data_IF_775281044152
#
_entry.id   IF_775281044152
#
_cell.length_a   1.000
_cell.length_b   1.000
_cell.length_c   1.000
_cell.angle_alpha   90.00
_cell.angle_beta   90.00
_cell.angle_gamma   90.00
#
_symmetry.space_group_name_H-M   'P 1'
#
loop_
_entity.id
_entity.type
_entity.pdbx_description
1 polymer ?
#
# COMPACT_ATOMS: atom_id res chain seq x y z
N UNK A 1 -11.09 -3.73 -9.77
CA UNK A 1 -10.94 -4.63 -8.72
C UNK A 1 -11.87 -4.16 -7.85
N UNK A 2 -12.71 -4.36 -7.62
CA UNK A 2 -13.82 -4.00 -6.73
C UNK A 2 -13.88 -5.38 -5.63
N UNK A 3 -14.03 -6.00 -5.83
CA UNK A 3 -14.02 -7.86 -5.29
C UNK A 3 -12.79 -7.40 -4.13
N UNK A 4 -13.03 -7.87 -2.88
CA UNK A 4 -12.53 -7.22 -1.39
C UNK A 4 -12.23 -6.06 -0.75
N UNK A 5 -12.32 -5.18 -1.55
CA UNK A 5 -12.54 -3.92 -0.72
C UNK A 5 -12.94 -3.66 0.44
N UNK A 6 -14.50 -4.23 0.48
CA UNK A 6 -15.17 -4.40 1.92
C UNK A 6 -14.37 -5.04 2.90
N UNK A 7 -13.46 -5.90 3.10
CA UNK A 7 -13.06 -6.51 3.48
C UNK A 7 -11.72 -5.99 4.32
N UNK A 8 -11.25 -5.35 3.93
CA UNK A 8 -10.09 -4.27 3.85
C UNK A 8 -9.99 -3.97 5.11
N UNK A 9 -9.25 -4.44 6.23
CA UNK A 9 -9.02 -3.87 7.74
C UNK A 9 -7.78 -2.82 7.79
N UNK A 10 -7.59 -1.94 6.74
CA UNK A 10 -6.96 -1.23 6.74
C UNK A 10 -6.73 -0.16 5.37
N UNK A 11 -6.64 1.24 5.65
CA UNK A 11 -6.45 2.34 4.38
C UNK A 11 -5.58 1.74 3.47
N UNK A 12 -5.80 1.77 2.51
CA UNK A 12 -4.07 1.75 1.18
C UNK A 12 -4.40 2.98 0.58
N UNK A 13 -2.95 3.21 0.23
CA UNK A 13 -2.98 4.61 -0.52
C UNK A 13 -1.92 4.51 -1.81
N UNK A 14 -2.36 4.93 -3.03
CA UNK A 14 -1.47 4.68 -3.86
C UNK A 14 -0.11 5.15 -3.99
N UNK A 15 0.75 4.59 -3.87
CA UNK A 15 2.27 5.10 -3.99
C UNK A 15 3.22 4.42 -5.05
N UNK A 16 4.17 5.52 -5.02
CA UNK A 16 5.47 4.93 -6.24
C UNK A 16 6.62 4.65 -5.60
N UNK A 17 6.47 3.90 -4.67
CA UNK A 17 8.24 3.44 -4.22
C UNK A 17 9.03 1.97 -4.69
N UNK A 18 10.32 2.11 -4.90
CA UNK A 18 11.20 1.22 -4.98
C UNK A 18 11.13 0.22 -3.83
N UNK A 19 10.94 -1.24 -3.83
CA UNK A 19 11.28 -1.97 -2.91
C UNK A 19 12.08 -3.00 -3.31
N UNK A 20 12.97 -3.62 -2.89
CA UNK A 20 13.84 -5.05 -2.87
C UNK A 20 13.42 -6.13 -2.23
N UNK A 21 12.88 -7.10 -2.57
CA UNK A 21 12.23 -8.35 -2.10
C UNK A 21 13.36 -9.14 -2.06
N UNK A 22 13.57 -9.84 -0.82
CA UNK A 22 14.79 -10.73 -0.40
C UNK A 22 14.17 -12.41 -0.43
N UNK A 23 13.89 -13.29 -1.37
CA UNK A 23 13.46 -14.48 -1.01
C UNK A 23 14.08 -15.54 -0.05
N UNK A 24 13.64 -16.38 0.47
CA UNK A 24 13.76 -17.46 1.44
C UNK A 24 14.96 -18.43 0.80
N UNK A 25 14.94 -18.50 -0.69
CA UNK A 25 15.98 -19.70 -1.55
C UNK A 25 17.40 -18.16 -1.95
N UNK A 26 17.75 -17.08 -1.18
CA UNK A 26 18.49 -16.24 -1.48
C UNK A 26 18.49 -15.69 -2.58
N UNK A 27 17.58 -15.47 -3.35
CA UNK A 27 17.23 -14.34 -4.98
C UNK A 27 16.45 -13.32 -4.22
N UNK A 28 17.49 -12.03 -5.17
CA UNK A 28 16.31 -10.83 -4.68
C UNK A 28 15.57 -10.19 -5.76
N UNK A 29 14.58 -9.91 -5.68
CA UNK A 29 13.91 -9.13 -6.87
C UNK A 29 13.59 -8.03 -6.58
N UNK A 30 13.50 -7.06 -7.98
CA UNK A 30 13.51 -5.10 -7.73
C UNK A 30 11.88 -5.19 -8.17
N UNK A 31 11.06 -4.94 -7.40
CA UNK A 31 9.74 -4.11 -7.62
C UNK A 31 9.10 -2.67 -7.12
N UNK A 32 7.75 -2.70 -7.88
CA UNK A 32 7.10 -1.19 -7.05
C UNK A 32 6.44 -1.18 -6.46
N UNK A 33 6.16 -0.60 -5.36
CA UNK A 33 4.89 -0.39 -4.68
C UNK A 33 4.28 0.25 -5.25
N UNK A 34 2.92 0.00 -5.87
CA UNK A 34 1.70 0.46 -6.49
C UNK A 34 0.32 1.04 -4.91
N UNK A 35 0.16 0.13 -4.25
CA UNK A 35 -0.44 0.74 -3.17
C UNK A 35 0.36 -0.09 -2.13
N UNK A 36 0.02 1.01 -0.76
CA UNK A 36 0.56 1.09 0.58
C UNK A 36 -0.53 0.98 1.66
N UNK A 37 -0.35 -0.41 2.56
CA UNK A 37 -1.49 -0.18 3.50
C UNK A 37 -0.48 -0.55 4.65
N UNK A 38 -1.03 -0.27 6.25
CA UNK A 38 -0.79 -0.47 7.59
C UNK A 38 -0.14 -2.42 7.23
N UNK A 39 -1.23 -3.11 7.17
CA UNK A 39 -0.94 -4.53 6.70
C UNK A 39 -0.37 -5.30 5.68
N UNK A 40 -0.22 -4.88 4.61
CA UNK A 40 0.81 -4.94 3.45
C UNK A 40 0.54 -3.91 2.04
N UNK A 41 1.29 -4.51 0.83
CA UNK A 41 1.75 -4.02 -0.16
C UNK A 41 1.01 -4.55 -1.63
N UNK A 42 1.05 -3.73 -2.38
CA UNK A 42 0.49 -4.39 -3.68
C UNK A 42 1.66 -4.06 -4.44
N UNK A 43 2.42 -4.76 -5.57
CA UNK A 43 3.91 -4.48 -5.97
C UNK A 43 3.39 -4.98 -7.96
N UNK A 44 4.27 -4.37 -8.04
CA UNK A 44 4.38 -4.52 -9.52
C UNK A 44 6.05 -5.10 -9.97
N UNK A 45 6.58 -6.26 -10.58
CA UNK A 45 7.56 -6.38 -10.80
C UNK A 45 8.08 -6.96 -12.53
N UNK A 46 9.08 -7.23 -12.79
CA UNK A 46 9.29 -8.13 -14.21
C UNK A 46 9.31 -9.64 -13.77
N UNK A 47 10.02 -9.91 -12.28
CA UNK A 47 10.06 -11.45 -11.84
C UNK A 47 8.53 -11.75 -11.50
N UNK A 48 8.32 -12.83 -11.35
CA UNK A 48 6.99 -13.38 -11.01
C UNK A 48 7.23 -14.22 -9.23
N UNK A 49 6.34 -13.68 -8.71
CA UNK A 49 6.35 -14.04 -6.88
C UNK A 49 5.47 -15.19 -7.22
N UNK A 50 5.74 -16.04 -6.24
CA UNK A 50 4.74 -17.31 -5.48
C UNK A 50 3.89 -17.23 -4.46
N UNK A 51 2.57 -17.74 -4.71
CA UNK A 51 1.99 -17.30 -3.01
C UNK A 51 2.67 -18.50 -2.41
N UNK A 52 2.33 -17.93 -1.02
CA UNK A 52 2.86 -18.85 -0.05
C UNK A 52 3.95 -18.59 0.55
N UNK A 53 5.36 -17.64 -0.81
CA UNK A 53 6.31 -17.38 -0.61
C UNK A 53 6.52 -16.26 0.46
N UNK A 54 7.75 -16.71 1.32
CA UNK A 54 8.04 -15.50 2.37
C UNK A 54 9.43 -15.12 1.78
N UNK A 55 9.57 -13.65 2.18
CA UNK A 55 10.21 -12.50 1.80
C UNK A 55 10.38 -11.65 2.81
N UNK A 56 12.10 -10.94 3.08
CA UNK A 56 12.04 -9.93 3.37
C UNK A 56 12.13 -8.56 2.59
N UNK A 57 11.52 -7.49 2.77
CA UNK A 57 11.21 -6.12 2.08
C UNK A 57 12.11 -5.33 2.36
N UNK A 58 12.85 -4.65 1.56
CA UNK A 58 13.19 -3.36 2.07
C UNK A 58 12.77 -1.74 1.35
N UNK A 59 12.19 -0.84 1.31
CA UNK A 59 12.30 0.31 1.22
C UNK A 59 12.14 0.90 1.75
N UNK A 60 11.79 2.98 1.40
CA UNK A 60 12.17 3.74 1.86
C UNK A 60 10.79 4.57 1.96
N UNK A 61 10.04 5.11 2.83
CA UNK A 61 9.02 5.78 2.96
C UNK A 61 9.55 7.40 2.96
N UNK A 62 8.88 8.09 1.67
CA UNK A 62 8.60 9.63 1.52
C UNK A 62 8.60 10.23 2.90
N UNK A 63 10.02 11.46 2.90
CA UNK A 63 10.04 11.91 4.16
C UNK A 63 10.72 11.43 5.40
N UNK A 64 11.57 10.03 5.22
CA UNK A 64 12.03 9.29 6.35
C UNK A 64 13.63 9.34 5.72
N UNK A 65 14.77 8.78 6.60
CA UNK A 65 15.39 8.99 6.24
C UNK A 65 15.97 7.21 6.64
N UNK A 66 15.59 6.62 7.31
CA UNK A 66 15.78 5.43 7.49
C UNK A 66 14.71 4.41 6.42
N UNK A 67 15.53 3.40 6.07
CA UNK A 67 14.80 1.96 5.10
C UNK A 67 14.00 1.22 6.32
N UNK A 68 12.72 1.59 5.64
CA UNK A 68 11.74 0.18 6.32
C UNK A 68 12.32 -1.32 5.52
N UNK A 69 12.58 -2.23 6.77
CA UNK A 69 12.66 -3.72 6.77
C UNK A 69 11.71 -4.62 7.90
N UNK A 70 11.21 -4.87 6.87
CA UNK A 70 10.11 -5.72 7.58
C UNK A 70 9.68 -7.35 6.62
N UNK A 71 9.43 -8.43 7.28
CA UNK A 71 8.69 -9.54 6.99
C UNK A 71 7.49 -10.11 6.16
N UNK A 72 7.13 -10.32 4.92
CA UNK A 72 5.65 -10.69 4.37
C UNK A 72 5.92 -11.91 3.95
N UNK A 73 4.78 -12.22 3.60
CA UNK A 73 3.83 -13.23 2.67
C UNK A 73 3.01 -12.77 1.52
N UNK A 74 3.75 -13.60 0.41
CA UNK A 74 3.02 -13.69 -0.87
C UNK A 74 1.69 -14.15 -0.84
N UNK A 75 0.31 -13.32 -0.87
CA UNK A 75 -0.80 -14.04 -0.67
C UNK A 75 -1.66 -14.55 -1.94
N UNK A 76 -0.97 -13.11 -2.89
CA UNK A 76 -1.32 -13.62 -4.50
C UNK A 76 -0.46 -13.23 -5.45
N UNK A 77 -0.44 -13.70 -6.90
CA UNK A 77 0.48 -13.27 -7.42
C UNK A 77 -0.52 -13.62 -9.15
N UNK A 78 -0.40 -12.56 -9.71
CA UNK A 78 -0.80 -13.08 -11.32
C UNK A 78 0.14 -11.93 -12.49
N UNK A 79 -0.02 -12.50 -13.75
CA UNK A 79 -0.01 -11.35 -14.82
C UNK A 79 -0.34 -10.60 -15.14
N UNK A 80 -0.38 -9.18 -15.10
CA UNK A 80 -1.24 -8.32 -15.10
C UNK A 80 -1.09 -8.37 -16.89
N UNK A 81 -2.09 -8.05 -17.50
CA UNK A 81 -2.50 -8.29 -19.08
C UNK A 81 -2.98 -6.42 -19.28
N UNK A 82 -1.31 -5.87 -19.80
CA UNK A 82 -1.99 -4.42 -20.21
C UNK A 82 -2.66 -4.33 -21.30
N UNK A 83 -3.68 -3.10 -21.29
CA UNK A 83 -4.20 -3.19 -22.82
C UNK A 83 -3.63 -2.27 -23.33
N UNK A 84 -2.76 -2.99 -24.61
CA UNK A 84 -2.10 -1.70 -25.97
C UNK A 84 -0.51 -1.94 -25.11
N UNK A 85 0.26 -3.28 -25.46
CA UNK A 85 1.47 -2.96 -26.77
C UNK A 85 2.85 -2.71 -25.95
N UNK A 86 3.55 -3.03 -25.40
CA UNK A 86 4.69 -2.73 -24.78
C UNK A 86 4.93 -4.50 -24.52
N UNK A 87 6.04 -4.71 -24.55
CA UNK A 87 6.91 -6.42 -24.91
C UNK A 87 7.63 -6.34 -22.82
N UNK A 88 6.59 -6.89 -22.09
CA UNK A 88 6.93 -7.68 -20.67
C UNK A 88 5.88 -8.15 -20.16
N UNK A 89 6.05 -9.45 -19.50
CA UNK A 89 4.66 -9.87 -18.38
C UNK A 89 5.04 -9.24 -17.57
N UNK A 90 3.75 -7.95 -16.80
CA UNK A 90 4.30 -7.17 -15.95
C UNK A 90 3.95 -8.35 -14.95
N UNK A 91 4.27 -8.73 -13.64
CA UNK A 91 3.66 -9.40 -12.88
C UNK A 91 3.24 -8.69 -11.25
N UNK A 92 2.01 -8.60 -11.14
CA UNK A 92 1.99 -7.97 -9.35
C UNK A 92 1.61 -9.58 -8.43
N UNK A 93 2.11 -8.95 -7.21
CA UNK A 93 1.19 -9.27 -6.28
C UNK A 93 1.02 -8.43 -5.09
N UNK A 94 0.21 -9.44 -4.54
CA UNK A 94 -0.64 -8.36 -2.83
C UNK A 94 0.46 -9.74 -1.59
N UNK A 95 1.22 -8.69 -1.08
CA UNK A 95 2.04 -8.94 -0.36
C UNK A 95 1.69 -8.70 1.21
N UNK A 96 1.18 -9.53 2.19
CA UNK A 96 0.35 -9.56 3.41
C UNK A 96 2.39 -9.06 4.48
N UNK A 97 2.30 -7.93 5.63
CA UNK A 97 2.85 -8.27 6.65
C UNK A 97 3.12 -9.17 7.62
N UNK A 98 3.91 -10.31 8.21
CA UNK A 98 3.83 -11.04 8.66
C UNK A 98 4.47 -10.92 10.17
N UNK A 99 5.64 -9.81 10.43
CA UNK A 99 6.38 -9.16 11.98
C UNK A 99 6.03 -7.55 11.76
N UNK A 100 5.18 -7.50 11.52
CA UNK A 100 4.98 -5.26 11.75
C UNK A 100 5.57 -5.03 12.96
N UNK A 101 6.36 -4.98 13.15
CA UNK A 101 7.26 -4.32 14.25
C UNK A 101 7.15 -2.50 14.95
N UNK A 102 6.67 -2.02 15.74
CA UNK A 102 7.28 -0.50 16.14
C UNK A 102 8.99 -0.33 16.04
N UNK A 103 9.40 0.77 15.56
CA UNK A 103 8.23 1.82 15.21
C UNK A 103 7.95 1.82 13.56
N UNK A 104 7.92 0.76 12.90
CA UNK A 104 7.56 0.50 11.08
C UNK A 104 6.01 0.65 11.44
N UNK A 105 5.84 -0.31 11.76
CA UNK A 105 4.15 0.03 12.27
C UNK A 105 3.74 1.41 11.93
N UNK A 106 3.72 2.35 13.43
CA UNK A 106 3.43 3.53 13.74
C UNK A 106 3.81 4.76 12.19
N UNK A 107 4.77 4.16 11.36
CA UNK A 107 5.34 5.15 10.47
C UNK A 107 4.73 4.51 9.27
N UNK A 108 4.62 3.52 8.98
CA UNK A 108 3.04 3.49 7.51
C UNK A 108 1.96 3.60 7.90
N UNK A 109 1.20 3.64 9.05
CA UNK A 109 -0.22 4.04 9.43
C UNK A 109 0.20 5.66 9.74
N UNK A 110 0.88 6.20 9.83
CA UNK A 110 1.05 7.47 9.68
C UNK A 110 1.20 8.37 9.09
N UNK A 111 1.63 7.75 7.47
CA UNK A 111 2.11 7.84 6.45
C UNK A 111 0.91 7.84 5.46
N UNK A 112 0.34 6.87 5.93
CA UNK A 112 -1.15 6.56 5.13
C UNK A 112 -2.10 7.41 5.46
N UNK A 113 -1.97 7.76 6.72
CA UNK A 113 -3.43 8.54 7.07
C UNK A 113 -2.71 10.13 6.62
N UNK A 114 -1.43 10.25 6.91
CA UNK A 114 -1.16 12.27 6.18
C UNK A 114 -1.61 12.06 4.17
N UNK A 115 -1.55 10.56 3.39
CA UNK A 115 -1.86 11.18 2.24
C UNK A 115 -3.23 11.10 2.23
N UNK A 116 -4.29 11.26 2.98
CA UNK A 116 -5.16 11.47 2.57
C UNK A 116 -5.71 13.31 2.77
N UNK A 117 -4.17 13.81 3.13
CA UNK A 117 -3.88 15.19 2.79
C UNK A 117 -4.22 15.45 1.14
N UNK A 118 -3.46 14.49 0.72
CA UNK A 118 -3.40 14.43 -0.64
C UNK A 118 -4.52 14.63 -1.80
N UNK A 119 -4.71 15.94 -2.81
CA UNK A 119 -5.85 16.12 -3.34
C UNK A 119 -6.19 14.97 -4.66
N UNK A 120 -4.98 14.99 -5.09
CA UNK A 120 -5.28 13.77 -6.09
C UNK A 120 -5.56 12.46 -5.87
N UNK A 121 -5.24 12.39 -4.64
CA UNK A 121 -5.98 11.12 -4.54
C UNK A 121 -7.46 10.98 -4.16
N UNK A 122 -7.86 11.96 -3.91
CA UNK A 122 -9.27 12.06 -3.16
C UNK A 122 -10.01 12.39 -4.45
N UNK A 123 -9.73 13.10 -5.93
CA UNK A 123 -9.99 13.31 -6.95
C UNK A 123 -10.78 12.17 -7.63
N UNK A 124 -11.62 12.37 -8.41
CA UNK A 124 -12.58 11.19 -9.39
C UNK A 124 -12.66 10.05 -9.01
N UNK A 125 -13.75 10.10 -8.24
CA UNK A 125 -13.98 9.33 -7.03
C UNK A 125 -13.26 8.80 -6.73
N UNK A 126 -12.31 9.13 -6.01
CA UNK A 126 -10.94 7.97 -5.16
C UNK A 126 -11.53 8.76 -3.63
N UNK A 127 -12.01 10.01 -3.23
CA UNK A 127 -12.84 9.80 -1.78
C UNK A 127 -13.77 8.84 -1.30
N UNK A 128 -14.61 8.15 -2.71
CA UNK A 128 -15.50 7.16 -2.08
C UNK A 128 -14.58 5.96 -1.75
N UNK A 129 -13.41 5.69 -2.75
CA UNK A 129 -12.44 4.78 -2.56
C UNK A 129 -11.96 4.44 -1.11
N UNK A 130 -11.54 5.95 -0.49
CA UNK A 130 -11.41 5.94 0.73
C UNK A 130 -11.86 5.79 1.82
N UNK A 131 -12.98 6.44 1.57
CA UNK A 131 -13.96 6.10 2.73
C UNK A 131 -14.57 4.42 3.03
N UNK A 132 -14.79 3.83 1.78
CA UNK A 132 -14.86 2.50 2.24
C UNK A 132 -13.75 1.91 3.10
N UNK A 133 -12.32 1.80 3.34
CA UNK A 133 -11.82 1.44 3.87
C UNK A 133 -11.38 2.33 5.50
N UNK A 134 -11.84 3.48 5.27
CA UNK A 134 -12.00 3.99 6.33
C UNK A 134 -12.87 3.74 7.52
N UNK A 135 -14.19 3.16 7.00
CA UNK A 135 -15.51 2.38 7.26
C UNK A 135 -14.55 1.30 8.45
N UNK A 136 -13.55 0.81 7.94
CA UNK A 136 -12.83 -0.70 8.59
C UNK A 136 -11.84 -0.32 9.65
N UNK A 137 -11.59 1.05 9.86
CA UNK A 137 -10.28 1.32 10.41
C UNK A 137 -10.18 0.99 11.93
N UNK A 138 -9.76 1.32 13.00
CA UNK A 138 -9.80 1.02 14.02
C UNK A 138 -10.38 2.44 15.05
N UNK A 139 -10.94 3.05 15.45
CA UNK A 139 -11.72 3.99 16.02
C UNK A 139 -11.10 4.98 16.41
N UNK A 140 -9.98 4.98 16.78
CA UNK A 140 -8.85 6.10 16.79
C UNK A 140 -8.28 6.42 15.32
N UNK A 141 -8.19 5.56 14.59
CA UNK A 141 -7.13 5.96 13.31
C UNK A 141 -8.52 6.30 12.47
N UNK A 142 -9.58 6.12 12.07
CA UNK A 142 -10.61 6.36 11.71
C UNK A 142 -11.19 7.58 12.21
N UNK A 143 -11.38 8.13 13.31
CA UNK A 143 -11.44 9.54 13.89
C UNK A 143 -10.25 10.51 13.39
N UNK A 144 -9.20 10.04 13.44
CA UNK A 144 -7.77 10.93 12.68
C UNK A 144 -8.17 11.47 11.39
N UNK A 145 -8.59 10.55 10.53
CA UNK A 145 -8.62 10.58 9.19
C UNK A 145 -9.98 10.99 8.89
N UNK A 146 -10.97 11.12 9.80
CA UNK A 146 -12.16 12.26 9.53
C UNK A 146 -11.60 13.30 9.54
N UNK A 147 -10.96 13.96 10.98
CA UNK A 147 -10.50 14.85 11.31
C UNK A 147 -9.87 15.44 10.05
N UNK A 148 -8.80 14.89 9.46
CA UNK A 148 -8.27 15.33 8.19
C UNK A 148 -9.29 15.88 7.13
N UNK A 149 -10.13 14.90 6.61
CA UNK A 149 -11.00 14.74 5.56
C UNK A 149 -12.02 16.05 5.92
N UNK A 150 -12.21 16.46 7.39
CA UNK A 150 -13.62 17.35 8.05
C UNK A 150 -12.74 18.70 7.35
N UNK A 151 -11.50 18.77 7.84
CA UNK A 151 -10.63 20.62 7.80
C UNK A 151 -10.68 20.68 6.53
N UNK A 152 -9.94 19.33 5.82
CA UNK A 152 -10.10 20.01 4.47
C UNK A 152 -11.04 20.59 3.64
N UNK A 153 -12.28 20.26 3.55
CA UNK A 153 -13.70 20.75 3.53
C UNK A 153 -13.82 21.71 3.59
N UNK A 154 -13.64 22.05 5.08
CA UNK A 154 -14.03 23.75 5.69
C UNK A 154 -12.94 24.40 4.65
N UNK A 155 -11.88 24.52 4.29
CA UNK A 155 -10.77 24.83 3.70
C UNK A 155 -11.07 25.76 2.06
N UNK A 156 -12.50 24.91 1.92
CA UNK A 156 -13.00 26.08 0.54
C UNK A 156 -14.32 26.83 0.90
N UNK A 157 -14.95 27.09 2.43
CA UNK A 157 -15.87 28.13 2.09
C UNK A 157 -15.37 29.32 3.48
N UNK A 158 -14.74 30.44 2.21
CA UNK A 158 -14.55 31.01 2.85
C UNK A 158 -14.28 32.29 0.96
#
# INVERSE_FOLDING_TARGET
MEEGRGQRKSLRVPVNLDVRCDLADGSSIRAKIVNLGTEGIFIKSADPFSPGDSLTMEFLLPGTLNSIELAGEVMYSRVHEEEQGQDEDVHVAGIQFSDLKEPYHGMIRDYTLKMLNNEELLRDGGILLVLDDLRNLPPEDRLKAYNILIKKGSGHIL
#
